data_IF_358685250744
#
_entry.id   IF_358685250744
#
_cell.length_a   1.000
_cell.length_b   1.000
_cell.length_c   1.000
_cell.angle_alpha   90.00
_cell.angle_beta   90.00
_cell.angle_gamma   90.00
#
_symmetry.space_group_name_H-M   'P 1'
#
loop_
_entity.id
_entity.type
_entity.pdbx_description
1 polymer ?
#
# COMPACT_ATOMS: atom_id res chain seq x y z
N UNK A 1 27.98 16.50 59.27
CA UNK A 1 26.78 16.00 58.59
C UNK A 1 26.12 16.81 57.00
N UNK A 2 26.82 17.98 57.03
CA UNK A 2 25.99 18.21 55.86
C UNK A 2 26.67 18.06 54.76
N UNK A 3 28.49 17.51 54.52
CA UNK A 3 29.31 17.39 53.83
C UNK A 3 28.88 15.99 53.03
N UNK A 4 28.84 15.27 53.94
CA UNK A 4 28.41 13.76 53.46
C UNK A 4 27.40 13.32 52.85
N UNK A 5 25.79 14.85 52.73
CA UNK A 5 24.83 14.56 52.10
C UNK A 5 25.31 14.95 50.43
N UNK A 6 26.28 15.91 50.51
CA UNK A 6 26.76 16.48 49.22
C UNK A 6 27.45 15.69 48.35
N UNK A 7 28.33 14.69 48.77
CA UNK A 7 29.37 13.47 48.56
C UNK A 7 28.03 12.25 47.65
N UNK A 8 27.29 12.05 48.68
CA UNK A 8 26.27 11.19 48.23
C UNK A 8 25.15 11.42 47.09
N UNK A 9 25.01 12.44 47.03
CA UNK A 9 23.97 12.86 45.71
C UNK A 9 25.15 13.21 44.69
N UNK A 10 25.93 13.22 44.83
CA UNK A 10 26.84 13.11 43.87
C UNK A 10 27.43 12.28 42.98
N UNK A 11 27.16 10.86 43.59
CA UNK A 11 27.47 9.34 43.48
C UNK A 11 26.02 9.02 43.17
N UNK A 12 24.74 9.50 42.97
CA UNK A 12 23.68 8.84 42.11
C UNK A 12 23.63 9.81 40.80
N UNK A 13 24.56 10.50 40.38
CA UNK A 13 24.53 11.42 39.63
C UNK A 13 25.02 10.80 38.21
N UNK A 14 26.11 9.59 38.68
CA UNK A 14 26.73 9.11 37.93
C UNK A 14 26.59 7.48 37.58
N UNK A 15 25.33 7.40 37.79
CA UNK A 15 24.64 5.72 37.83
C UNK A 15 23.92 6.09 36.59
N UNK A 16 23.82 7.10 35.89
CA UNK A 16 22.26 7.04 35.17
C UNK A 16 23.03 7.45 33.37
N UNK A 17 24.40 7.07 33.38
CA UNK A 17 25.28 7.43 32.25
C UNK A 17 25.56 6.58 31.14
N UNK A 18 24.67 5.17 31.75
CA UNK A 18 25.07 3.45 30.49
C UNK A 18 24.16 3.19 30.15
N UNK A 19 22.62 4.10 29.63
CA UNK A 19 21.75 3.95 29.30
C UNK A 19 21.99 3.80 27.63
N UNK A 20 22.72 4.00 27.17
CA UNK A 20 23.19 3.98 25.32
C UNK A 20 23.81 2.45 25.17
N UNK A 21 22.77 1.70 24.71
CA UNK A 21 23.39 -0.03 24.54
C UNK A 21 24.09 0.09 23.46
N UNK A 22 25.46 -0.23 23.37
CA UNK A 22 26.28 -0.38 22.42
C UNK A 22 25.84 -0.76 21.27
N UNK A 23 25.64 0.30 20.30
CA UNK A 23 25.35 -0.17 19.22
C UNK A 23 26.59 -0.77 18.36
N UNK A 24 25.91 -1.97 18.49
CA UNK A 24 26.52 -3.27 18.13
C UNK A 24 27.14 -2.90 16.72
N UNK A 25 28.29 -2.77 15.88
CA UNK A 25 29.45 -2.75 14.53
C UNK A 25 28.47 -3.62 14.00
N UNK A 26 28.11 -4.87 14.48
CA UNK A 26 27.42 -5.88 13.76
C UNK A 26 26.03 -5.17 13.25
N UNK A 27 25.02 -4.19 14.10
CA UNK A 27 23.95 -4.20 13.81
C UNK A 27 23.79 -2.88 12.62
N UNK A 28 24.83 -2.33 12.67
CA UNK A 28 25.52 -1.25 11.59
C UNK A 28 26.03 -1.69 10.26
N UNK A 29 26.57 -3.04 10.14
CA UNK A 29 26.47 -3.33 8.82
C UNK A 29 25.39 -4.32 8.83
N UNK A 30 24.60 -5.07 9.48
CA UNK A 30 23.35 -5.16 9.20
C UNK A 30 22.48 -4.60 8.77
N UNK A 31 22.41 -3.71 9.04
CA UNK A 31 21.63 -1.89 8.40
C UNK A 31 21.69 -1.57 7.24
N UNK A 32 23.36 -1.96 6.85
CA UNK A 32 23.93 -1.60 5.76
C UNK A 32 23.47 -2.66 4.50
N UNK A 33 23.75 -3.87 4.82
CA UNK A 33 23.30 -4.71 3.91
C UNK A 33 21.95 -4.86 3.60
N UNK A 34 21.24 -4.30 4.61
CA UNK A 34 19.20 -4.76 4.31
C UNK A 34 19.00 -3.68 3.47
N UNK A 35 20.25 -1.91 3.64
CA UNK A 35 19.78 -1.34 3.12
C UNK A 35 20.57 -1.02 1.72
N UNK A 36 21.70 -1.93 1.18
CA UNK A 36 22.42 -2.18 -0.16
C UNK A 36 21.35 -2.77 -0.89
N UNK A 37 20.87 -4.25 -0.32
CA UNK A 37 19.78 -4.78 -1.17
C UNK A 37 18.43 -4.44 -1.03
N UNK A 38 17.91 -3.57 -0.58
CA UNK A 38 16.65 -2.81 -1.24
C UNK A 38 16.70 -1.55 -2.41
N UNK A 39 18.15 -1.28 -1.86
CA UNK A 39 18.58 -0.46 -3.42
C UNK A 39 19.03 -1.05 -4.82
N UNK A 40 19.59 -2.10 -4.68
CA UNK A 40 20.07 -3.01 -5.60
C UNK A 40 19.34 -3.65 -6.59
N UNK A 41 18.49 -4.71 -5.99
CA UNK A 41 17.01 -5.72 -5.98
C UNK A 41 15.88 -5.24 -5.83
N UNK A 42 15.36 -4.14 -5.44
CA UNK A 42 14.15 -3.39 -5.62
C UNK A 42 13.66 -4.22 -6.82
N UNK A 43 12.17 -4.65 -6.04
CA UNK A 43 11.53 -5.65 -7.03
C UNK A 43 9.78 -4.62 -7.37
N UNK A 44 10.20 -3.50 -6.92
CA UNK A 44 8.46 -2.61 -6.47
C UNK A 44 8.06 -1.55 -7.78
N UNK A 45 9.41 -1.87 -8.51
CA UNK A 45 9.11 -0.46 -9.90
C UNK A 45 8.28 -2.23 -11.08
N UNK A 46 8.87 -3.17 -11.12
CA UNK A 46 8.47 -3.95 -11.97
C UNK A 46 7.23 -4.62 -11.58
N UNK A 47 7.07 -4.91 -10.31
CA UNK A 47 5.77 -5.16 -9.61
C UNK A 47 4.41 -4.38 -10.07
N UNK A 48 4.98 -2.86 -10.36
CA UNK A 48 3.81 -1.73 -10.47
C UNK A 48 3.63 -2.02 -11.65
N UNK A 49 4.69 -1.56 -12.77
CA UNK A 49 4.64 -1.89 -14.24
C UNK A 49 3.62 -3.12 -14.21
N UNK A 50 4.04 -4.30 -14.19
CA UNK A 50 3.16 -5.25 -14.20
C UNK A 50 1.55 -5.03 -13.97
N UNK A 51 1.48 -4.42 -12.93
CA UNK A 51 0.06 -3.68 -12.64
C UNK A 51 -0.85 -2.91 -12.84
N UNK A 52 -0.05 -2.14 -13.19
CA UNK A 52 -0.51 -1.21 -14.18
C UNK A 52 -0.77 -1.27 -15.30
N UNK A 53 -0.04 -1.53 -16.14
CA UNK A 53 0.90 -1.49 -17.98
C UNK A 53 0.08 -3.17 -18.23
N UNK A 54 0.09 -4.13 -17.74
CA UNK A 54 -0.27 -5.38 -18.27
C UNK A 54 -2.08 -5.94 -17.60
N UNK A 55 -2.14 -5.44 -16.36
CA UNK A 55 -3.11 -5.81 -15.75
C UNK A 55 -4.23 -4.81 -15.89
N UNK A 56 -3.78 -3.48 -15.57
CA UNK A 56 -4.60 -2.00 -15.59
C UNK A 56 -5.18 -1.85 -14.96
N UNK A 57 -6.25 -1.67 -15.27
CA UNK A 57 -7.43 -1.01 -14.29
C UNK A 57 -8.75 -2.24 -14.14
N UNK A 58 -8.47 -1.79 -12.12
CA UNK A 58 -8.97 -2.96 -11.27
C UNK A 58 -9.94 -2.78 -10.70
N UNK A 59 -10.89 -2.19 -10.67
CA UNK A 59 -12.21 -2.08 -9.98
C UNK A 59 -12.54 -3.64 -9.21
N UNK A 60 -13.40 -3.14 -8.00
CA UNK A 60 -14.01 -4.29 -6.75
C UNK A 60 -14.51 -5.22 -7.57
N UNK A 61 -13.92 -6.81 -7.64
CA UNK A 61 -15.08 -7.75 -7.85
C UNK A 61 -14.84 -8.25 -9.58
N UNK A 62 -13.97 -7.24 -10.39
CA UNK A 62 -13.69 -7.57 -11.79
C UNK A 62 -12.61 -8.24 -11.78
N UNK A 63 -12.43 -8.83 -13.13
CA UNK A 63 -11.81 -10.01 -13.69
C UNK A 63 -10.12 -9.63 -13.59
N UNK A 64 -10.04 -8.33 -13.44
CA UNK A 64 -8.25 -7.76 -13.39
C UNK A 64 -8.34 -7.59 -11.90
N UNK A 65 -9.23 -7.41 -11.02
CA UNK A 65 -9.15 -6.80 -9.65
C UNK A 65 -8.45 -8.99 -9.26
N UNK A 66 -9.24 -10.09 -9.47
CA UNK A 66 -8.64 -11.11 -9.49
C UNK A 66 -7.73 -11.07 -10.13
N UNK A 67 -6.90 -10.90 -11.17
CA UNK A 67 -6.03 -11.28 -11.77
C UNK A 67 -4.39 -10.71 -11.34
N UNK A 68 -4.56 -9.40 -10.55
CA UNK A 68 -3.96 -8.66 -9.83
C UNK A 68 -3.13 -9.33 -8.21
N UNK A 69 -5.02 -10.61 -7.75
CA UNK A 69 -4.78 -10.58 -6.20
C UNK A 69 -4.15 -12.23 -6.53
N UNK A 70 -3.67 -13.04 -8.08
CA UNK A 70 -3.06 -13.83 -8.02
C UNK A 70 -1.74 -13.61 -8.78
N UNK A 71 -0.97 -12.57 -9.29
CA UNK A 71 0.01 -12.08 -9.83
C UNK A 71 0.28 -11.32 -8.63
N UNK A 72 -0.27 -10.92 -7.40
CA UNK A 72 0.71 -10.51 -6.44
C UNK A 72 0.95 -12.09 -5.31
N UNK A 73 -0.15 -12.73 -4.84
CA UNK A 73 0.19 -14.46 -4.54
C UNK A 73 1.57 -14.81 -5.32
N UNK A 74 1.36 -14.95 -6.34
CA UNK A 74 2.87 -15.42 -6.72
C UNK A 74 3.83 -14.74 -6.53
N UNK A 75 3.81 -13.07 -6.42
CA UNK A 75 5.22 -12.77 -6.51
C UNK A 75 5.70 -13.13 -5.15
N UNK A 76 4.89 -13.20 -3.66
CA UNK A 76 4.75 -13.30 -2.22
C UNK A 76 5.32 -14.54 -2.42
N UNK A 77 5.04 -15.93 -2.80
CA UNK A 77 5.76 -17.19 -3.10
C UNK A 77 6.96 -17.39 -3.84
N UNK A 78 7.03 -16.57 -4.54
CA UNK A 78 8.40 -16.49 -5.20
C UNK A 78 9.83 -15.86 -4.61
N UNK A 79 9.23 -14.86 -3.48
CA UNK A 79 10.10 -14.70 -2.45
C UNK A 79 10.62 -15.49 -1.07
N UNK A 80 10.23 -16.46 -1.39
CA UNK A 80 10.60 -17.72 -0.42
C UNK A 80 9.83 -17.10 1.29
N UNK A 81 8.48 -16.49 1.12
CA UNK A 81 7.97 -16.25 2.86
C UNK A 81 7.08 -17.14 2.96
N UNK A 82 7.49 -17.65 4.34
CA UNK A 82 7.05 -19.13 5.12
C UNK A 82 6.09 -19.36 4.91
N UNK A 83 4.50 -18.53 4.53
CA UNK A 83 3.22 -18.23 4.44
C UNK A 83 2.87 -17.22 3.47
N UNK A 84 2.13 -18.29 2.70
CA UNK A 84 1.33 -17.01 1.44
C UNK A 84 0.04 -17.47 1.26
N UNK A 85 -1.23 -16.86 2.02
CA UNK A 85 -2.48 -17.48 1.67
C UNK A 85 -3.00 -16.02 0.89
N UNK A 86 -4.61 -16.60 0.46
CA UNK A 86 -5.51 -15.76 0.24
C UNK A 86 -6.78 -16.09 1.15
N UNK A 87 -7.20 -15.03 1.44
CA UNK A 87 -7.97 -14.50 2.33
C UNK A 87 -9.75 -14.39 1.21
N UNK A 88 -10.82 -14.76 1.66
CA UNK A 88 -11.60 -14.49 0.66
C UNK A 88 -12.59 -12.88 1.35
N UNK A 89 -12.96 -12.32 0.45
CA UNK A 89 -13.38 -11.02 1.10
C UNK A 89 -14.78 -11.00 0.37
N UNK A 90 -15.92 -10.28 0.48
CA UNK A 90 -17.12 -10.14 0.19
C UNK A 90 -16.87 -8.24 0.07
N UNK A 91 -16.89 -7.94 -1.75
CA UNK A 91 -16.81 -6.60 -1.94
C UNK A 91 -17.97 -5.93 -2.68
N UNK A 92 -18.24 -4.93 -3.22
CA UNK A 92 -19.39 -5.04 -3.79
C UNK A 92 -18.72 -4.69 -5.61
N UNK A 93 -19.64 -4.80 -6.40
CA UNK A 93 -19.08 -5.23 -7.79
C UNK A 93 -20.46 -4.19 -8.68
N UNK A 94 -19.23 -3.72 -9.35
CA UNK A 94 -20.10 -2.70 -10.31
C UNK A 94 -19.51 -2.87 -11.20
N UNK A 95 -20.08 -3.25 -12.60
CA UNK A 95 -19.87 -3.31 -13.83
C UNK A 95 -20.53 -2.29 -14.81
N UNK A 96 -19.94 -1.22 -15.89
CA UNK A 96 -20.87 -0.46 -16.72
C UNK A 96 -21.60 -0.86 -17.53
N UNK A 97 -22.44 -0.67 -18.07
CA UNK A 97 -23.19 -1.00 -18.97
C UNK A 97 -23.18 -0.68 -20.25
N UNK A 98 -24.03 -0.94 -20.69
CA UNK A 98 -24.05 -0.17 -22.29
C UNK A 98 -23.91 1.34 -22.17
N UNK A 99 -23.03 2.29 -23.54
CA UNK A 99 -22.92 3.55 -23.33
C UNK A 99 -24.19 4.47 -23.17
N UNK A 100 -23.98 5.07 -22.46
CA UNK A 100 -25.20 5.87 -21.64
C UNK A 100 -25.38 7.07 -22.34
N UNK A 101 -26.90 7.37 -22.72
CA UNK A 101 -27.81 8.43 -23.27
C UNK A 101 -27.89 9.92 -22.52
N UNK A 102 -28.01 10.98 -23.04
CA UNK A 102 -28.94 11.85 -22.50
C UNK A 102 -29.24 13.23 -23.26
N UNK A 103 -30.40 13.61 -23.42
CA UNK A 103 -31.02 14.32 -24.34
C UNK A 103 -31.35 15.56 -23.37
N UNK A 104 -30.96 17.00 -23.86
CA UNK A 104 -32.04 18.05 -23.30
C UNK A 104 -32.81 18.32 -24.30
N UNK A 105 -34.30 18.71 -23.61
CA UNK A 105 -35.53 18.78 -24.38
C UNK A 105 -35.42 20.57 -24.62
N UNK A 106 -34.77 21.04 -25.95
CA UNK A 106 -35.14 22.59 -26.61
C UNK A 106 -36.07 23.08 -26.74
N UNK A 107 -36.95 22.35 -27.07
CA UNK A 107 -38.43 22.68 -27.48
C UNK A 107 -39.80 21.68 -27.71
N UNK A 108 -40.87 21.58 -27.75
CA UNK A 108 -41.70 20.71 -28.62
C UNK A 108 -41.69 19.62 -29.69
N UNK A 109 -41.21 19.04 -28.96
CA UNK A 109 -40.57 17.94 -30.30
C UNK A 109 -38.97 18.01 -30.30
N UNK A 110 -38.27 19.05 -30.15
CA UNK A 110 -37.09 18.92 -30.49
C UNK A 110 -36.02 18.72 -29.16
N UNK A 111 -35.04 17.73 -29.29
CA UNK A 111 -34.29 17.16 -28.18
C UNK A 111 -32.78 17.73 -28.65
N UNK A 112 -31.73 17.83 -27.94
CA UNK A 112 -30.21 17.78 -28.40
C UNK A 112 -29.84 16.72 -27.63
N UNK A 113 -28.80 15.39 -28.23
CA UNK A 113 -28.39 14.68 -27.31
C UNK A 113 -26.60 15.53 -27.26
N UNK A 114 -26.52 14.82 -25.84
CA UNK A 114 -25.59 15.45 -24.51
C UNK A 114 -24.34 14.32 -24.43
N UNK A 115 -23.46 15.02 -24.09
CA UNK A 115 -22.21 13.55 -23.98
C UNK A 115 -22.23 13.42 -22.72
N UNK A 116 -22.35 12.34 -21.81
CA UNK A 116 -22.75 12.49 -20.56
C UNK A 116 -21.89 10.75 -20.32
N UNK A 117 -21.07 10.66 -19.06
CA UNK A 117 -20.84 9.48 -18.25
C UNK A 117 -20.69 9.31 -17.41
N UNK A 118 -21.98 7.85 -16.56
CA UNK A 118 -22.07 7.77 -15.65
C UNK A 118 -20.83 7.43 -14.37
N UNK A 119 -20.69 7.67 -13.19
CA UNK A 119 -20.12 7.83 -12.34
C UNK A 119 -19.86 5.97 -11.87
N UNK A 120 -19.02 5.50 -11.64
CA UNK A 120 -18.75 4.26 -10.51
C UNK A 120 -19.34 4.31 -9.27
N UNK A 121 -20.36 3.07 -9.32
CA UNK A 121 -21.53 2.54 -8.78
C UNK A 121 -23.09 3.62 -8.89
N UNK A 122 -23.09 4.14 -10.08
CA UNK A 122 -24.55 4.58 -10.25
C UNK A 122 -25.26 3.60 -10.83
N UNK A 123 -26.68 3.83 -10.42
CA UNK A 123 -27.95 2.44 -10.59
C UNK A 123 -28.43 3.07 -11.74
N UNK A 124 -29.22 2.28 -12.45
CA UNK A 124 -30.10 2.71 -14.09
C UNK A 124 -31.33 3.61 -13.21
N UNK A 125 -31.87 4.95 -14.23
CA UNK A 125 -32.88 5.24 -13.71
C UNK A 125 -34.31 4.84 -14.67
#
# INVERSE_FOLDING_TARGET
MKLYIFAFFGLFLTLNLNAQAPETKEDSLKIREIYSAALVNGKAYNWLDHLSNKIGGRLSGSLNAQKAVEYTKTQLEELGLDKVWLQPVMVPKWTRGAREHAYIQTGPGMTTEVSITALGGSVAT
#
